data_IF_807459675442
#
_entry.id   IF_807459675442
#
_cell.length_a   1.000
_cell.length_b   1.000
_cell.length_c   1.000
_cell.angle_alpha   90.00
_cell.angle_beta   90.00
_cell.angle_gamma   90.00
#
_symmetry.space_group_name_H-M   'P 1'
#
loop_
_entity.id
_entity.type
_entity.pdbx_description
1 polymer ?
#
# COMPACT_ATOMS: atom_id res chain seq x y z
N UNK A 1 -17.82 -16.73 -16.72
CA UNK A 1 -18.09 -15.67 -15.63
C UNK A 1 -16.83 -15.11 -15.39
N UNK A 2 -16.27 -13.97 -16.13
CA UNK A 2 -15.27 -13.26 -16.17
C UNK A 2 -15.19 -12.62 -14.95
N UNK A 3 -14.02 -12.91 -14.12
CA UNK A 3 -13.73 -12.05 -12.82
C UNK A 3 -13.20 -10.68 -13.68
N UNK A 4 -13.84 -9.37 -13.61
CA UNK A 4 -13.55 -8.17 -13.47
C UNK A 4 -12.38 -7.99 -12.47
N UNK A 5 -11.48 -8.22 -13.37
CA UNK A 5 -10.07 -7.59 -12.41
C UNK A 5 -10.17 -5.97 -12.90
N UNK A 6 -10.13 -5.05 -11.97
CA UNK A 6 -9.93 -3.80 -12.04
C UNK A 6 -8.74 -3.32 -12.53
N UNK A 7 -8.71 -2.91 -14.04
CA UNK A 7 -7.48 -2.70 -14.89
C UNK A 7 -6.32 -1.83 -14.66
N UNK A 8 -6.84 -1.26 -13.12
CA UNK A 8 -5.86 0.06 -12.80
C UNK A 8 -6.11 0.00 -11.34
N UNK A 9 -4.87 -0.15 -10.35
CA UNK A 9 -4.86 0.29 -9.17
C UNK A 9 -4.33 1.89 -9.37
N UNK A 10 -5.33 2.62 -9.59
CA UNK A 10 -5.05 4.40 -9.71
C UNK A 10 -4.11 5.25 -8.68
N UNK A 11 -3.11 5.16 -9.07
CA UNK A 11 -2.17 6.04 -7.79
C UNK A 11 -2.63 7.35 -8.19
N UNK A 12 -3.24 8.21 -6.75
CA UNK A 12 -3.31 9.19 -6.62
C UNK A 12 -1.91 10.12 -5.85
N UNK A 13 -1.58 11.23 -6.76
CA UNK A 13 -0.93 12.08 -5.91
C UNK A 13 -1.71 13.39 -5.35
N UNK A 14 -1.40 13.40 -4.23
CA UNK A 14 -2.56 14.83 -3.73
C UNK A 14 -1.76 16.46 -4.22
N UNK A 15 -2.80 17.11 -4.71
CA UNK A 15 -1.83 18.44 -4.98
C UNK A 15 -1.77 18.98 -3.48
N UNK A 16 -1.02 19.91 -3.70
CA UNK A 16 -1.01 20.95 -2.45
C UNK A 16 -1.91 21.58 -1.25
N UNK A 17 -3.12 21.51 -2.03
CA UNK A 17 -4.88 21.68 -1.64
C UNK A 17 -5.34 20.91 -1.34
N UNK A 18 -5.07 19.44 -2.00
CA UNK A 18 -5.45 18.43 -1.07
C UNK A 18 -4.52 17.88 -0.06
N UNK A 19 -3.39 18.11 0.09
CA UNK A 19 -2.41 17.67 1.16
C UNK A 19 -2.85 18.45 2.61
N UNK A 20 -3.18 19.87 2.40
CA UNK A 20 -3.57 20.71 3.49
C UNK A 20 -5.07 20.06 4.05
N UNK A 21 -5.98 19.89 2.73
CA UNK A 21 -7.31 19.57 3.42
C UNK A 21 -7.14 18.09 4.06
N UNK A 22 -6.26 17.04 3.36
CA UNK A 22 -5.76 15.69 4.03
C UNK A 22 -5.35 16.14 5.36
N UNK A 23 -4.79 16.67 5.95
CA UNK A 23 -4.03 16.61 6.97
C UNK A 23 -5.44 17.30 7.93
N UNK A 24 -6.06 18.61 7.95
CA UNK A 24 -7.13 18.62 8.68
C UNK A 24 -8.38 18.00 8.93
N UNK A 25 -8.51 17.48 7.86
CA UNK A 25 -9.34 16.33 7.89
C UNK A 25 -9.38 15.01 8.69
N UNK A 26 -7.36 14.34 8.32
CA UNK A 26 -7.31 13.04 9.59
C UNK A 26 -7.18 13.96 10.42
N UNK A 27 -6.68 15.11 11.30
CA UNK A 27 -7.02 15.59 12.54
C UNK A 27 -7.88 15.31 13.01
N UNK A 28 -9.03 16.03 12.34
CA UNK A 28 -10.63 15.74 12.90
C UNK A 28 -10.86 14.69 13.43
N UNK A 29 -10.65 13.82 12.00
CA UNK A 29 -11.11 12.19 12.16
C UNK A 29 -10.03 11.28 13.13
N UNK A 30 -9.28 11.54 13.64
CA UNK A 30 -8.66 11.18 14.59
C UNK A 30 -8.51 11.12 16.18
N UNK A 31 -9.46 12.64 16.08
CA UNK A 31 -9.89 12.92 17.56
C UNK A 31 -11.23 12.18 17.77
N UNK A 32 -11.95 11.63 16.54
CA UNK A 32 -12.92 10.98 17.34
C UNK A 32 -12.67 9.59 17.33
N UNK A 33 -13.00 9.32 18.63
CA UNK A 33 -12.68 7.72 19.18
C UNK A 33 -13.48 6.94 18.52
N UNK A 34 -13.36 5.78 17.23
CA UNK A 34 -13.82 5.06 16.23
C UNK A 34 -14.03 3.49 17.61
N UNK A 35 -13.48 3.63 18.67
CA UNK A 35 -13.27 2.58 19.29
C UNK A 35 -12.91 0.80 19.24
N UNK A 36 -14.25 0.30 19.80
CA UNK A 36 -14.58 -1.44 18.73
C UNK A 36 -15.82 -1.14 18.02
N UNK A 37 -16.39 0.32 17.65
CA UNK A 37 -17.70 -0.47 16.66
C UNK A 37 -17.55 -0.71 15.77
N UNK A 38 -18.68 -1.26 14.90
CA UNK A 38 -18.20 -1.78 13.89
C UNK A 38 -19.02 -1.10 12.75
N UNK A 39 -19.58 -0.04 12.96
CA UNK A 39 -19.92 1.19 11.86
C UNK A 39 -19.87 2.48 12.47
N UNK A 40 -19.29 3.37 11.61
CA UNK A 40 -19.72 4.89 11.99
C UNK A 40 -20.65 5.17 10.36
N UNK A 41 -21.17 6.01 11.05
CA UNK A 41 -22.31 7.46 10.38
C UNK A 41 -21.30 8.36 9.69
N UNK A 42 -21.66 8.67 8.39
CA UNK A 42 -20.74 9.90 7.83
C UNK A 42 -22.48 10.65 6.96
N UNK A 43 -22.24 11.84 6.98
CA UNK A 43 -23.08 12.38 5.97
C UNK A 43 -22.68 12.98 5.17
N UNK A 44 -23.26 12.97 3.91
CA UNK A 44 -22.95 13.48 2.46
C UNK A 44 -24.00 15.13 2.34
N UNK A 45 -23.18 16.12 2.00
CA UNK A 45 -23.78 16.94 1.96
C UNK A 45 -23.37 17.82 0.67
N UNK A 46 -24.53 18.02 -0.32
CA UNK A 46 -24.20 18.50 -1.59
C UNK A 46 -24.93 19.47 -2.10
N UNK A 47 -24.39 20.72 -2.34
CA UNK A 47 -24.74 22.06 -2.43
C UNK A 47 -26.49 21.99 -2.74
N UNK A 48 -27.44 22.87 -1.59
CA UNK A 48 -28.73 22.39 -2.09
C UNK A 48 -29.69 21.29 -2.02
N UNK A 49 -29.19 20.04 -1.29
CA UNK A 49 -29.95 19.11 -1.12
C UNK A 49 -30.08 18.70 0.45
N UNK A 50 -30.69 18.22 1.24
CA UNK A 50 -30.48 17.42 2.53
C UNK A 50 -29.57 16.72 2.53
N UNK A 51 -28.71 17.25 4.19
CA UNK A 51 -27.64 15.88 3.95
C UNK A 51 -28.01 14.34 3.89
N UNK A 52 -27.82 13.78 3.62
CA UNK A 52 -27.72 12.13 3.10
C UNK A 52 -26.68 11.39 4.16
N UNK A 53 -27.39 10.83 5.64
CA UNK A 53 -26.47 9.54 6.14
C UNK A 53 -26.56 8.59 5.99
N UNK A 54 -25.17 7.52 5.80
CA UNK A 54 -24.87 6.40 5.06
C UNK A 54 -24.13 6.37 6.57
N UNK A 55 -23.63 4.51 6.95
CA UNK A 55 -23.18 3.99 7.62
C UNK A 55 -22.00 3.20 6.66
N UNK A 56 -20.71 3.07 7.08
CA UNK A 56 -19.82 2.76 6.89
C UNK A 56 -18.88 2.30 7.47
N UNK A 57 -18.62 0.92 7.49
CA UNK A 57 -17.23 0.07 8.63
C UNK A 57 -16.63 0.80 9.34
N UNK A 58 -16.49 0.65 10.15
CA UNK A 58 -15.22 0.99 11.18
C UNK A 58 -13.75 1.22 10.61
N UNK A 59 -13.59 -0.25 10.09
CA UNK A 59 -12.64 -0.81 9.23
C UNK A 59 -12.12 0.43 8.25
N UNK A 60 -13.46 0.23 7.19
CA UNK A 60 -13.25 1.61 6.34
C UNK A 60 -12.83 2.72 6.40
N UNK A 61 -13.29 3.11 7.88
CA UNK A 61 -12.97 4.98 8.19
C UNK A 61 -11.47 4.53 8.32
N UNK A 62 -11.05 3.85 9.30
CA UNK A 62 -9.43 3.59 9.72
C UNK A 62 -8.58 3.66 8.44
N UNK A 63 -8.85 2.70 7.22
CA UNK A 63 -8.16 2.72 5.99
C UNK A 63 -8.11 4.19 5.80
N UNK A 64 -9.43 4.78 5.66
CA UNK A 64 -9.25 6.19 5.02
C UNK A 64 -8.69 7.27 5.83
N UNK A 65 -8.66 7.46 6.96
CA UNK A 65 -7.63 8.21 7.74
C UNK A 65 -6.12 7.68 7.67
N UNK A 66 -5.81 6.15 7.58
CA UNK A 66 -4.71 6.40 7.06
C UNK A 66 -4.16 6.81 5.78
N UNK A 67 -4.93 6.71 4.85
CA UNK A 67 -5.04 7.21 3.23
C UNK A 67 -4.59 8.86 3.91
N UNK A 68 -5.52 9.40 4.00
CA UNK A 68 -5.47 10.90 4.66
C UNK A 68 -4.18 11.32 4.99
N UNK A 69 -3.86 10.76 6.33
CA UNK A 69 -2.24 10.72 6.36
C UNK A 69 -1.07 10.50 5.64
N UNK A 70 -1.14 9.74 4.71
CA UNK A 70 -0.26 9.33 3.82
C UNK A 70 -0.87 10.55 2.93
N UNK A 71 -1.53 11.26 2.15
CA UNK A 71 -1.68 11.89 1.26
C UNK A 71 -1.46 13.71 2.03
N UNK A 72 -1.33 13.87 3.33
CA UNK A 72 -1.27 14.93 3.95
C UNK A 72 0.55 15.34 3.95
N UNK A 73 1.34 13.90 4.34
CA UNK A 73 2.36 14.21 3.56
C UNK A 73 3.42 14.73 2.44
N UNK A 74 2.52 14.45 1.42
CA UNK A 74 2.62 14.52 -0.20
C UNK A 74 2.63 13.65 -0.67
N UNK A 75 2.66 12.19 -0.02
CA UNK A 75 2.37 10.59 -0.68
C UNK A 75 1.34 10.29 -1.73
N UNK A 76 1.99 9.56 -2.70
CA UNK A 76 1.03 9.53 -3.77
C UNK A 76 0.21 8.05 -2.91
N UNK A 77 -0.91 7.71 -2.57
CA UNK A 77 -1.59 6.62 -2.51
C UNK A 77 -2.20 5.94 -3.74
N UNK A 78 -2.34 4.53 -3.31
CA UNK A 78 -2.81 3.32 -3.95
C UNK A 78 -3.52 2.23 -3.26
N UNK A 79 -4.84 2.03 -3.74
CA UNK A 79 -5.20 0.93 -2.85
C UNK A 79 -5.65 -0.38 -3.41
N UNK A 80 -4.73 -1.31 -3.09
CA UNK A 80 -4.63 -2.50 -3.86
C UNK A 80 -5.40 -3.81 -2.61
N UNK A 81 -6.07 -3.84 -3.36
CA UNK A 81 -6.83 -5.67 -2.79
C UNK A 81 -5.92 -6.82 -2.66
N UNK A 82 -6.11 -7.48 -1.02
CA UNK A 82 -5.29 -8.64 -1.19
C UNK A 82 -5.31 -9.89 -2.09
N UNK A 83 -6.16 -9.95 -2.34
CA UNK A 83 -6.45 -11.22 -3.43
C UNK A 83 -6.15 -10.70 -5.18
N UNK A 84 -5.47 -9.42 -5.67
CA UNK A 84 -5.17 -8.83 -6.66
C UNK A 84 -4.10 -9.89 -7.03
N UNK A 85 -4.23 -9.67 -8.43
CA UNK A 85 -3.18 -10.21 -9.42
C UNK A 85 -2.20 -9.13 -9.97
N UNK A 86 -1.13 -8.86 -9.83
CA UNK A 86 -0.47 -7.95 -10.45
C UNK A 86 0.19 -8.14 -11.48
N UNK A 87 0.24 -7.47 -12.45
CA UNK A 87 1.28 -7.85 -13.69
C UNK A 87 2.86 -7.83 -13.01
N UNK A 88 3.68 -8.38 -14.08
CA UNK A 88 4.98 -7.82 -13.78
C UNK A 88 6.04 -6.58 -13.23
N UNK A 89 5.23 -5.59 -14.29
CA UNK A 89 5.55 -4.15 -14.04
C UNK A 89 5.04 -3.78 -12.84
N UNK A 90 3.48 -3.61 -12.42
CA UNK A 90 3.26 -3.67 -10.76
C UNK A 90 3.96 -4.42 -9.87
N UNK A 91 4.34 -5.81 -10.12
CA UNK A 91 5.24 -6.13 -8.97
C UNK A 91 6.42 -5.69 -8.83
N UNK A 92 7.21 -4.74 -10.17
CA UNK A 92 8.34 -4.25 -10.50
C UNK A 92 8.14 -3.27 -9.30
N UNK A 93 7.41 -1.89 -9.68
CA UNK A 93 7.38 -0.69 -9.50
C UNK A 93 7.01 -1.37 -7.52
N UNK A 94 6.23 -2.03 -6.92
CA UNK A 94 5.58 -1.91 -5.98
C UNK A 94 7.28 -2.53 -4.72
N UNK A 95 7.99 -3.95 -5.56
CA UNK A 95 9.79 -3.98 -5.08
C UNK A 95 10.53 -2.41 -5.33
N UNK A 96 10.16 -1.76 -5.70
CA UNK A 96 11.31 -0.62 -6.46
C UNK A 96 12.51 -1.01 -7.27
N UNK A 97 12.53 -2.57 -7.88
CA UNK A 97 13.43 -2.70 -8.80
C UNK A 97 12.46 -2.99 -10.38
N UNK A 98 13.62 -2.78 -11.03
CA UNK A 98 13.70 -3.91 -12.75
C UNK A 98 12.87 -4.60 -12.94
N UNK A 99 11.66 -4.07 -14.12
CA UNK A 99 10.90 -5.68 -14.56
C UNK A 99 11.48 -7.11 -14.72
N UNK A 100 12.53 -6.45 -15.56
CA UNK A 100 13.45 -7.93 -15.75
C UNK A 100 14.53 -8.07 -14.38
N UNK A 101 14.42 -8.20 -13.43
CA UNK A 101 14.59 -8.71 -11.76
C UNK A 101 13.61 -9.25 -11.40
N UNK A 102 12.31 -8.63 -11.21
CA UNK A 102 10.95 -9.54 -10.95
C UNK A 102 10.82 -10.78 -12.31
N UNK A 103 10.98 -11.01 -13.34
CA UNK A 103 11.03 -11.75 -14.43
C UNK A 103 11.83 -12.51 -14.09
N UNK A 104 13.04 -12.54 -13.80
CA UNK A 104 13.91 -13.35 -13.19
C UNK A 104 13.65 -14.35 -11.68
N UNK A 105 12.96 -13.27 -10.66
CA UNK A 105 12.66 -13.89 -9.87
C UNK A 105 11.55 -14.84 -9.80
N UNK A 106 10.87 -14.93 -10.60
CA UNK A 106 9.30 -15.41 -11.48
C UNK A 106 10.03 -16.84 -11.60
N UNK A 107 10.92 -16.79 -12.73
CA UNK A 107 11.65 -17.50 -13.29
C UNK A 107 12.31 -19.09 -12.41
N UNK A 108 13.30 -18.26 -11.58
CA UNK A 108 13.43 -18.91 -10.53
C UNK A 108 12.61 -19.61 -9.79
N UNK A 109 11.21 -18.98 -9.70
CA UNK A 109 10.39 -19.55 -8.52
C UNK A 109 10.63 -19.33 -7.13
N UNK A 110 11.42 -18.13 -7.00
CA UNK A 110 11.31 -17.35 -5.30
C UNK A 110 10.05 -16.42 -5.58
N UNK A 111 9.50 -16.19 -6.19
CA UNK A 111 7.86 -15.85 -6.15
C UNK A 111 6.70 -16.19 -6.97
N UNK A 112 5.96 -17.10 -6.14
CA UNK A 112 4.93 -17.55 -7.07
C UNK A 112 4.68 -16.79 -7.85
N UNK A 113 3.80 -17.53 -9.22
CA UNK A 113 3.52 -16.79 -10.13
C UNK A 113 2.57 -17.98 -10.69
N UNK A 114 1.71 -17.17 -11.35
CA UNK A 114 0.59 -17.90 -12.39
C UNK A 114 0.53 -17.88 -14.03
N UNK A 115 0.63 -18.24 -14.97
CA UNK A 115 0.58 -18.04 -16.61
C UNK A 115 -0.78 -17.47 -16.79
N UNK A 116 -1.25 -16.62 -17.48
CA UNK A 116 -2.49 -16.57 -17.87
C UNK A 116 -2.13 -15.54 -19.13
N UNK A 117 -2.45 -16.96 -20.34
CA UNK A 117 -2.44 -16.79 -21.92
C UNK A 117 -1.04 -16.37 -21.99
N UNK A 118 -0.02 -15.40 -22.83
CA UNK A 118 0.92 -15.18 -22.33
C UNK A 118 1.21 -14.26 -21.28
N UNK A 119 0.51 -13.90 -20.39
CA UNK A 119 1.33 -12.64 -19.10
C UNK A 119 1.35 -13.79 -17.96
N UNK A 120 2.33 -13.62 -17.46
CA UNK A 120 2.49 -13.69 -16.18
C UNK A 120 1.84 -13.06 -15.04
N UNK A 121 1.16 -13.75 -13.93
CA UNK A 121 0.50 -12.87 -12.91
C UNK A 121 0.72 -13.08 -11.57
N UNK A 122 1.37 -11.98 -10.48
CA UNK A 122 2.01 -12.62 -9.56
C UNK A 122 0.68 -12.08 -8.19
N UNK A 123 0.52 -12.95 -7.10
CA UNK A 123 -0.67 -12.58 -6.00
C UNK A 123 0.09 -10.98 -5.51
N UNK A 124 -0.70 -10.41 -5.03
CA UNK A 124 0.10 -9.26 -4.24
C UNK A 124 0.64 -9.79 -2.98
N UNK A 125 -0.02 -10.78 -2.29
CA UNK A 125 0.05 -11.26 -0.86
C UNK A 125 1.65 -12.39 -1.39
N UNK A 126 1.72 -12.62 -2.36
CA UNK A 126 3.17 -13.92 -2.75
C UNK A 126 4.49 -12.52 -2.80
N UNK A 127 3.78 -11.29 -3.33
CA UNK A 127 4.67 -10.93 -3.61
C UNK A 127 5.30 -9.83 -2.27
N UNK A 128 4.47 -9.67 -1.08
CA UNK A 128 4.63 -9.00 -0.50
C UNK A 128 5.25 -9.54 0.98
N UNK A 129 5.23 -11.12 0.81
CA UNK A 129 5.78 -11.81 1.56
C UNK A 129 7.15 -12.39 1.46
N UNK A 130 7.41 -11.94 -0.34
CA UNK A 130 8.81 -12.30 -0.66
C UNK A 130 9.67 -11.06 0.02
N UNK A 131 8.97 -9.59 -0.33
CA UNK A 131 9.31 -8.53 -0.07
C UNK A 131 10.01 -7.98 1.43
N UNK A 132 9.09 -8.86 2.43
CA UNK A 132 9.56 -8.46 4.21
C UNK A 132 10.28 -9.73 3.95
N UNK A 133 10.93 -10.78 3.65
CA UNK A 133 11.85 -12.02 3.62
C UNK A 133 13.05 -11.06 3.30
N UNK A 134 12.92 -10.53 1.95
CA UNK A 134 14.18 -9.49 1.81
C UNK A 134 14.49 -8.43 2.17
N UNK A 135 13.58 -8.06 2.74
CA UNK A 135 13.82 -6.72 3.94
C UNK A 135 14.45 -6.81 4.94
N UNK A 136 13.93 -7.99 5.56
CA UNK A 136 14.77 -8.97 6.73
C UNK A 136 16.25 -9.50 6.73
N UNK A 137 16.62 -9.88 5.41
CA UNK A 137 18.03 -10.69 5.23
C UNK A 137 18.72 -9.64 5.04
N UNK A 138 18.25 -8.09 4.12
CA UNK A 138 19.63 -6.92 3.92
C UNK A 138 19.21 -6.12 5.74
N UNK A 139 18.40 -6.24 6.15
CA UNK A 139 18.66 -5.51 7.48
C UNK A 139 19.79 -6.66 8.76
N UNK A 140 19.78 -7.99 8.52
CA UNK A 140 20.36 -8.64 9.20
C UNK A 140 21.68 -8.26 8.74
N UNK A 141 21.85 -8.21 7.21
CA UNK A 141 23.43 -8.03 6.66
C UNK A 141 24.16 -6.39 6.51
N UNK A 142 23.10 -5.76 7.33
CA UNK A 142 23.62 -4.39 8.00
C UNK A 142 24.15 -4.59 9.46
N UNK A 143 23.43 -5.02 9.94
CA UNK A 143 23.80 -5.33 11.62
C UNK A 143 25.01 -5.99 11.36
N UNK A 144 25.09 -6.83 10.33
CA UNK A 144 26.82 -7.86 10.88
C UNK A 144 27.59 -7.11 10.06
N UNK A 145 27.53 -6.43 9.18
CA UNK A 145 28.79 -4.93 8.52
C UNK A 145 28.98 -3.90 10.25
N UNK A 146 27.93 -3.78 10.08
CA UNK A 146 27.65 -2.85 11.51
C UNK A 146 28.77 -3.15 12.73
N UNK A 147 28.28 -4.58 13.02
CA UNK A 147 29.02 -5.28 13.94
C UNK A 147 30.65 -5.53 13.60
N UNK A 148 30.23 -6.18 12.26
CA UNK A 148 32.13 -6.36 11.77
C UNK A 148 32.99 -4.72 12.25
N UNK A 149 32.35 -3.33 11.50
CA UNK A 149 32.86 -2.35 11.33
C UNK A 149 33.01 -1.80 13.25
N UNK A 150 32.34 -1.81 13.94
CA UNK A 150 32.48 -1.84 15.44
C UNK A 150 33.69 -2.79 15.76
N UNK A 151 34.10 -4.23 15.76
CA UNK A 151 34.96 -4.87 15.85
C UNK A 151 36.52 -4.90 15.59
N UNK A 152 36.34 -4.05 14.19
CA UNK A 152 37.26 -3.42 13.51
C UNK A 152 38.04 -2.00 14.06
N UNK A 153 37.44 -1.44 14.41
CA UNK A 153 37.64 0.09 15.10
C UNK A 153 37.78 1.47 14.45
N UNK A 154 36.84 0.93 12.95
CA UNK A 154 36.30 1.76 11.74
C UNK A 154 34.87 2.26 12.18
N UNK A 155 34.79 3.09 13.40
CA UNK A 155 33.87 3.98 13.74
C UNK A 155 34.35 5.48 13.47
N UNK A 156 33.39 6.00 13.09
CA UNK A 156 33.79 7.66 13.15
C UNK A 156 33.34 8.26 14.37
#
# INVERSE_FOLDING_TARGET
>A
MATLIPENFETVAPTEAEALLARESSRLLAAHKIGTRSSVRIQLLDDGEEAESLAVPASALRLFLHLLTEMSQGNAVTLIPTHAELTTQQAADLLNVSRPYVVKLLDEGKIPSRTVGKYRRVRFDDLMAYKRKDDEARANVLDQLTAEGQELGIGY
#
